data_IF_031791079193
#
_entry.id   IF_031791079193
#
_cell.length_a   1.000
_cell.length_b   1.000
_cell.length_c   1.000
_cell.angle_alpha   90.00
_cell.angle_beta   90.00
_cell.angle_gamma   90.00
#
_symmetry.space_group_name_H-M   'P 1'
#
loop_
_entity.id
_entity.type
_entity.pdbx_description
1 polymer ?
#
# COMPACT_ATOMS: atom_id res chain seq x y z
N UNK A 1 -11.96 -18.49 -15.14
CA UNK A 1 -10.85 -17.84 -15.10
C UNK A 1 -9.95 -18.25 -14.56
N UNK A 2 -8.59 -18.55 -14.13
CA UNK A 2 -7.65 -18.84 -12.85
C UNK A 2 -7.20 -17.66 -12.20
N UNK A 3 -7.56 -17.67 -10.81
CA UNK A 3 -7.13 -16.38 -9.63
C UNK A 3 -5.70 -17.46 -9.41
N UNK A 4 -4.72 -16.58 -9.01
CA UNK A 4 -3.49 -17.30 -8.70
C UNK A 4 -3.27 -16.19 -6.99
N UNK A 5 -2.87 -16.10 -6.50
CA UNK A 5 -2.62 -15.58 -4.96
C UNK A 5 -1.45 -14.30 -5.20
N UNK A 6 -1.13 -13.72 -4.31
CA UNK A 6 -0.15 -12.83 -4.19
C UNK A 6 1.27 -13.48 -4.20
N UNK A 7 1.55 -14.46 -3.20
CA UNK A 7 2.56 -15.41 -3.35
C UNK A 7 3.31 -15.85 -4.43
N UNK A 8 2.04 -16.57 -5.19
CA UNK A 8 2.42 -17.66 -6.24
C UNK A 8 3.02 -16.48 -7.72
N UNK A 9 2.16 -15.29 -8.45
CA UNK A 9 2.58 -14.58 -8.72
C UNK A 9 4.02 -13.79 -8.36
N UNK A 10 4.45 -13.74 -7.11
CA UNK A 10 5.74 -13.21 -6.82
C UNK A 10 6.49 -14.06 -7.19
N UNK A 11 6.74 -15.44 -6.88
CA UNK A 11 7.30 -16.86 -7.03
C UNK A 11 7.51 -16.56 -8.68
N UNK A 12 6.38 -17.06 -9.05
CA UNK A 12 6.11 -17.13 -10.66
C UNK A 12 7.17 -16.07 -11.69
N UNK A 13 6.98 -14.78 -11.40
CA UNK A 13 7.81 -14.07 -11.66
C UNK A 13 9.54 -14.17 -11.40
N UNK A 14 9.81 -14.86 -10.11
CA UNK A 14 11.03 -15.07 -9.43
C UNK A 14 11.72 -16.26 -10.67
N UNK A 15 10.93 -17.23 -10.73
CA UNK A 15 11.47 -18.57 -11.17
C UNK A 15 11.34 -17.73 -12.93
N UNK A 16 10.73 -16.61 -13.41
CA UNK A 16 10.41 -16.44 -14.97
C UNK A 16 11.67 -15.50 -15.08
N UNK A 17 12.35 -14.67 -14.61
CA UNK A 17 13.76 -13.62 -14.24
C UNK A 17 15.17 -14.96 -14.85
N UNK A 18 14.75 -16.11 -13.69
CA UNK A 18 16.18 -16.98 -14.00
C UNK A 18 15.98 -18.20 -14.87
N UNK A 19 14.83 -18.48 -15.14
CA UNK A 19 14.91 -19.28 -16.29
C UNK A 19 14.28 -18.89 -17.65
N UNK A 20 13.56 -17.84 -17.54
CA UNK A 20 12.97 -17.03 -18.72
C UNK A 20 11.61 -17.37 -18.67
N UNK A 21 10.64 -16.42 -19.13
CA UNK A 21 9.21 -16.78 -19.55
C UNK A 21 8.56 -18.07 -19.37
N UNK A 22 8.93 -18.44 -20.94
CA UNK A 22 8.79 -19.83 -21.48
C UNK A 22 8.60 -21.05 -20.75
N UNK A 23 9.93 -21.07 -20.26
CA UNK A 23 10.30 -22.18 -19.08
C UNK A 23 9.60 -22.43 -18.05
N UNK A 24 9.57 -20.94 -17.18
CA UNK A 24 8.50 -20.72 -16.26
C UNK A 24 7.40 -20.81 -16.29
N UNK A 25 6.82 -20.91 -17.92
CA UNK A 25 5.23 -21.24 -18.00
C UNK A 25 4.72 -22.76 -18.04
N UNK A 26 5.88 -23.38 -18.74
CA UNK A 26 5.76 -24.67 -18.91
C UNK A 26 5.62 -25.75 -17.98
N UNK A 27 6.96 -25.20 -16.69
CA UNK A 27 7.08 -25.84 -15.09
C UNK A 27 5.68 -25.52 -14.59
N UNK A 28 5.22 -24.36 -14.60
CA UNK A 28 4.23 -23.55 -13.32
C UNK A 28 2.85 -24.17 -14.18
N UNK A 29 2.75 -24.68 -15.42
CA UNK A 29 1.88 -24.45 -15.98
C UNK A 29 0.55 -23.57 -15.96
N UNK A 30 1.30 -22.17 -16.14
CA UNK A 30 0.49 -20.59 -16.02
C UNK A 30 0.88 -20.35 -17.53
N UNK A 31 0.02 -19.59 -18.53
CA UNK A 31 -0.10 -19.60 -20.04
C UNK A 31 1.29 -18.05 -19.88
N UNK A 32 1.96 -18.35 -21.03
CA UNK A 32 2.96 -17.13 -21.12
C UNK A 32 2.86 -15.94 -21.23
N UNK A 33 1.50 -15.69 -22.03
CA UNK A 33 1.26 -14.26 -22.33
C UNK A 33 0.43 -13.85 -20.34
N UNK A 34 0.32 -14.84 -19.36
CA UNK A 34 0.61 -14.14 -18.14
C UNK A 34 1.47 -13.95 -17.20
N UNK A 35 2.51 -14.55 -17.35
CA UNK A 35 3.75 -14.21 -17.22
C UNK A 35 4.52 -12.63 -17.66
N UNK A 36 4.05 -12.80 -18.94
CA UNK A 36 4.66 -11.71 -19.67
C UNK A 36 3.68 -10.28 -18.83
N UNK A 37 2.60 -10.45 -18.90
CA UNK A 37 1.98 -9.41 -18.07
C UNK A 37 2.02 -8.99 -17.03
N UNK A 38 2.46 -10.11 -15.83
CA UNK A 38 3.26 -10.13 -14.19
C UNK A 38 4.42 -9.01 -14.67
N UNK A 39 5.12 -9.78 -15.53
CA UNK A 39 6.79 -9.10 -15.52
C UNK A 39 6.68 -7.17 -15.58
N UNK A 40 5.53 -7.17 -16.65
CA UNK A 40 5.24 -5.97 -17.32
C UNK A 40 4.53 -5.08 -16.09
N UNK A 41 3.72 -5.77 -15.18
CA UNK A 41 2.99 -5.02 -13.83
C UNK A 41 4.54 -4.80 -12.99
N UNK A 42 5.08 -5.94 -12.70
CA UNK A 42 6.40 -5.82 -11.71
C UNK A 42 7.02 -4.64 -12.15
N UNK A 43 7.62 -4.13 -13.26
CA UNK A 43 7.91 -3.46 -13.94
C UNK A 43 7.99 -2.17 -13.39
N UNK A 44 6.26 -2.00 -13.77
CA UNK A 44 5.39 -0.79 -13.39
C UNK A 44 5.26 -0.25 -11.76
N UNK A 45 4.72 -1.30 -11.78
CA UNK A 45 4.03 -1.17 -9.84
C UNK A 45 5.53 -1.31 -8.83
N UNK A 46 6.69 -2.38 -9.10
CA UNK A 46 7.40 -2.91 -8.44
C UNK A 46 6.67 -3.78 -6.96
N UNK A 47 6.80 -3.51 -5.96
CA UNK A 47 5.99 -4.53 -5.05
C UNK A 47 4.73 -4.21 -4.58
N UNK A 48 4.50 -3.27 -5.67
CA UNK A 48 2.62 -3.04 -5.63
C UNK A 48 2.32 -3.64 -6.59
N UNK A 49 2.65 -4.56 -7.60
CA UNK A 49 2.21 -4.58 -8.91
C UNK A 49 0.81 -5.64 -8.35
N UNK A 50 0.76 -6.79 -7.03
CA UNK A 50 -0.13 -7.69 -6.73
C UNK A 50 -0.85 -6.98 -5.76
N UNK A 51 -1.46 -6.32 -5.81
CA UNK A 51 -2.79 -5.54 -4.05
C UNK A 51 -3.83 -6.04 -4.35
N UNK A 52 -4.12 -6.81 -5.23
CA UNK A 52 -5.54 -7.66 -5.71
C UNK A 52 -6.55 -6.69 -5.85
N UNK A 53 -7.34 -7.28 -6.74
CA UNK A 53 -8.77 -6.32 -6.95
C UNK A 53 -9.46 -5.42 -5.71
N UNK A 54 -9.97 -4.07 -6.21
CA UNK A 54 -10.50 -3.23 -5.30
C UNK A 54 -9.61 -2.85 -4.29
N UNK A 55 -7.88 -2.97 -4.06
CA UNK A 55 -7.16 -2.49 -3.04
C UNK A 55 -6.62 -1.41 -3.89
N UNK A 56 -6.69 -0.17 -3.50
CA UNK A 56 -5.61 0.90 -3.90
C UNK A 56 -4.16 0.52 -3.28
N UNK A 57 -3.22 0.41 -5.18
CA UNK A 57 -1.58 0.70 -4.96
C UNK A 57 -1.24 1.66 -4.20
N UNK A 58 -1.17 1.60 -2.71
CA UNK A 58 -0.34 2.48 -1.92
C UNK A 58 0.85 2.08 -1.24
N UNK A 59 2.10 2.30 -1.78
CA UNK A 59 3.29 1.91 -0.77
C UNK A 59 2.89 2.28 0.58
N UNK A 60 3.40 1.20 1.40
CA UNK A 60 3.26 1.52 3.01
C UNK A 60 3.58 2.22 3.41
N UNK A 61 4.57 3.14 3.30
CA UNK A 61 5.08 4.77 3.72
C UNK A 61 3.84 5.83 3.78
N UNK A 62 3.37 5.55 2.58
CA UNK A 62 2.70 6.51 2.00
C UNK A 62 1.43 6.49 3.15
N UNK A 63 1.15 5.67 3.34
CA UNK A 63 0.19 4.94 4.23
C UNK A 63 0.10 5.24 5.58
N UNK A 64 1.28 5.20 5.79
CA UNK A 64 1.72 5.40 7.02
C UNK A 64 1.56 7.12 7.42
N UNK A 65 2.33 7.51 6.54
CA UNK A 65 2.43 8.82 6.61
C UNK A 65 1.13 9.46 6.36
N UNK A 66 0.33 9.01 5.46
CA UNK A 66 -1.15 9.61 6.18
C UNK A 66 -1.84 9.48 7.78
N UNK A 67 -1.80 8.19 7.58
CA UNK A 67 -2.08 8.11 9.45
C UNK A 67 -1.13 8.53 10.19
N UNK A 68 -0.04 9.45 10.18
CA UNK A 68 0.60 10.23 11.09
C UNK A 68 0.16 11.46 10.96
N UNK A 69 -0.34 12.24 9.30
CA UNK A 69 -0.74 13.43 9.20
C UNK A 69 -1.95 13.10 9.70
N UNK A 70 -3.09 12.64 9.77
CA UNK A 70 -4.43 12.53 10.85
C UNK A 70 -4.32 12.97 12.40
N UNK A 71 -3.23 11.69 12.75
CA UNK A 71 -2.85 11.91 14.30
C UNK A 71 -2.24 12.97 14.52
N UNK A 72 -1.53 14.28 14.22
CA UNK A 72 -1.14 15.17 13.98
C UNK A 72 -1.90 16.65 13.95
N UNK A 73 -3.24 16.32 13.07
CA UNK A 73 -4.31 17.07 13.35
C UNK A 73 -5.22 17.05 14.38
N UNK A 74 -5.87 16.10 14.64
CA UNK A 74 -6.53 15.87 15.53
C UNK A 74 -5.84 16.15 17.14
N UNK A 75 -4.86 16.07 16.95
CA UNK A 75 -3.84 16.54 18.54
C UNK A 75 -3.73 18.27 18.11
N UNK A 76 -3.62 18.88 17.11
CA UNK A 76 -3.03 19.84 16.99
C UNK A 76 -4.87 20.74 17.20
N UNK A 77 -6.07 20.36 16.96
CA UNK A 77 -7.42 20.38 16.78
C UNK A 77 -7.49 20.14 18.74
N UNK A 78 -7.24 19.24 19.26
CA UNK A 78 -7.11 18.82 20.32
C UNK A 78 -6.55 20.34 21.31
N UNK A 79 -4.98 20.28 21.25
CA UNK A 79 -4.25 21.32 21.60
C UNK A 79 -5.10 22.56 21.76
N UNK A 80 -5.87 23.11 20.84
CA UNK A 80 -6.03 24.20 20.58
C UNK A 80 -7.35 24.35 20.73
N UNK A 81 -8.27 23.24 21.31
CA UNK A 81 -9.48 23.19 21.91
C UNK A 81 -9.30 23.97 23.57
N UNK A 82 -7.78 22.92 24.20
CA UNK A 82 -7.66 23.22 25.37
C UNK A 82 -7.02 24.05 25.96
N UNK A 83 -6.20 24.91 25.12
CA UNK A 83 -5.60 26.36 24.99
C UNK A 83 -6.92 27.48 24.96
N UNK A 84 -8.03 27.27 24.08
CA UNK A 84 -9.24 28.03 24.24
C UNK A 84 -10.19 27.96 25.98
N UNK A 85 -10.13 26.83 26.40
CA UNK A 85 -10.34 26.40 27.48
C UNK A 85 -10.08 27.05 28.65
N UNK A 86 -8.55 27.23 28.49
CA UNK A 86 -7.58 27.84 29.90
C UNK A 86 -8.00 28.69 29.52
N UNK A 87 -8.19 29.82 28.12
CA UNK A 87 -8.30 31.14 28.19
C UNK A 87 -9.76 31.62 29.12
N UNK A 88 -10.47 30.87 28.58
CA UNK A 88 -11.82 30.88 29.06
C UNK A 88 -12.12 31.25 30.29
N UNK A 89 -11.25 29.84 31.12
CA UNK A 89 -11.12 29.96 32.52
C UNK A 89 -10.36 30.75 33.42
N UNK A 90 -8.89 31.19 32.79
CA UNK A 90 -8.26 32.20 33.75
C UNK A 90 -8.96 34.31 32.85
N UNK A 91 -9.68 34.30 32.70
CA UNK A 91 -10.81 35.51 32.47
C UNK A 91 -12.05 35.23 33.25
N UNK A 92 -12.69 34.40 33.65
CA UNK A 92 -13.48 33.61 34.33
C UNK A 92 -13.09 34.47 35.97
N UNK A 93 -11.73 34.31 35.92
CA UNK A 93 -11.13 34.16 37.69
C UNK A 93 -11.28 35.54 37.70
N UNK A 94 -10.82 36.56 36.79
CA UNK A 94 -10.26 37.74 36.96
C UNK A 94 -12.00 39.06 37.37
N UNK A 95 -13.27 38.20 37.53
CA UNK A 95 -14.09 38.54 37.82
C UNK A 95 -14.44 38.64 39.07
#
# INVERSE_FOLDING_TARGET
MRVYDKEFKEEALKLSYEIGPTAASEQLGVPPTTLYTWRGQSKKHGSLAFVGSGHQRIDPKTAEMKGLEKKIRELESANDILKKALAFFAESQKR
#
